data_IF_774915756862
#
_entry.id   IF_774915756862
#
_cell.length_a   1.000
_cell.length_b   1.000
_cell.length_c   1.000
_cell.angle_alpha   90.00
_cell.angle_beta   90.00
_cell.angle_gamma   90.00
#
_symmetry.space_group_name_H-M   'P 1'
#
loop_
_entity.id
_entity.type
_entity.pdbx_description
1 polymer ?
#
# COMPACT_ATOMS: atom_id res chain seq x y z
N UNK A 1 46.92 -25.31 -1.35
CA UNK A 1 47.62 -24.19 -0.13
C UNK A 1 46.89 -23.03 -0.71
N UNK A 2 45.53 -22.99 -0.92
CA UNK A 2 44.59 -22.39 -0.18
C UNK A 2 44.95 -20.80 -0.66
N UNK A 3 43.90 -20.24 -1.81
CA UNK A 3 43.67 -19.00 -1.69
C UNK A 3 42.41 -18.67 -0.83
N UNK A 4 42.79 -18.01 -0.04
CA UNK A 4 41.87 -16.91 0.79
C UNK A 4 41.01 -15.86 -0.29
N UNK A 5 39.68 -16.30 -1.08
CA UNK A 5 39.52 -14.93 -1.45
C UNK A 5 38.87 -14.66 -0.37
N UNK A 6 38.63 -13.65 0.60
CA UNK A 6 37.91 -12.52 1.54
C UNK A 6 36.75 -12.29 0.54
N UNK A 7 35.46 -12.63 0.83
CA UNK A 7 34.30 -12.70 0.13
C UNK A 7 34.14 -10.97 0.72
N UNK A 8 34.14 -9.56 0.08
CA UNK A 8 33.44 -8.16 0.90
C UNK A 8 32.21 -8.57 1.02
N UNK A 9 31.33 -8.77 1.75
CA UNK A 9 29.97 -8.55 2.51
C UNK A 9 30.15 -7.22 2.18
N UNK A 10 29.33 -6.87 0.76
CA UNK A 10 29.03 -5.29 0.76
C UNK A 10 27.76 -5.49 1.68
N UNK A 11 27.42 -5.41 2.87
CA UNK A 11 26.34 -4.83 3.48
C UNK A 11 26.21 -3.55 3.61
N UNK A 12 25.56 -2.85 2.32
CA UNK A 12 24.99 -1.45 2.25
C UNK A 12 24.02 -1.09 3.13
N UNK A 13 24.27 -0.76 4.68
CA UNK A 13 23.22 0.08 5.54
C UNK A 13 22.29 1.02 4.66
N UNK A 14 21.31 0.14 4.07
CA UNK A 14 20.45 0.72 3.68
C UNK A 14 19.75 2.05 4.34
N UNK A 15 20.11 3.24 4.38
CA UNK A 15 19.43 4.45 5.64
C UNK A 15 18.21 4.19 4.87
N UNK A 16 17.30 3.96 6.41
CA UNK A 16 15.54 4.37 6.58
C UNK A 16 15.01 5.20 6.10
N UNK A 17 14.25 5.58 4.56
CA UNK A 17 13.67 6.39 4.56
C UNK A 17 12.71 6.89 5.91
N UNK A 18 12.41 8.28 5.84
CA UNK A 18 11.85 8.92 6.96
C UNK A 18 10.32 8.32 7.45
N UNK A 19 9.60 7.37 6.49
CA UNK A 19 8.43 6.48 6.80
C UNK A 19 8.54 5.83 7.56
N UNK A 20 9.91 5.12 7.35
CA UNK A 20 10.40 3.79 8.18
C UNK A 20 10.64 3.78 9.49
N UNK A 21 11.42 5.19 9.21
CA UNK A 21 11.36 5.83 10.86
C UNK A 21 10.34 6.31 11.74
N UNK A 22 9.06 6.73 10.58
CA UNK A 22 7.64 6.85 12.09
C UNK A 22 7.34 5.77 12.04
N UNK A 23 7.18 4.37 11.32
CA UNK A 23 6.83 3.14 11.51
C UNK A 23 7.50 2.75 12.70
N UNK A 24 8.85 2.72 12.90
CA UNK A 24 9.57 2.31 13.77
C UNK A 24 9.52 2.82 15.28
N UNK A 25 9.23 3.91 15.37
CA UNK A 25 8.66 5.04 16.53
C UNK A 25 7.45 4.26 16.91
N UNK A 26 6.78 4.29 16.22
CA UNK A 26 5.22 3.81 16.04
C UNK A 26 5.03 2.54 16.89
N UNK A 27 5.87 1.68 16.34
CA UNK A 27 6.19 0.02 16.82
C UNK A 27 6.00 0.35 18.13
N UNK A 28 7.66 1.23 18.63
CA UNK A 28 8.25 1.13 19.87
C UNK A 28 7.25 1.29 20.75
N UNK A 29 6.49 2.82 20.14
CA UNK A 29 5.50 3.22 21.23
C UNK A 29 3.99 2.12 21.68
N UNK A 30 3.97 1.40 21.08
CA UNK A 30 2.64 0.12 20.86
C UNK A 30 1.55 1.02 20.28
N UNK A 31 1.63 1.25 19.50
CA UNK A 31 0.31 2.18 18.48
C UNK A 31 0.13 1.23 17.96
N UNK A 32 -1.44 1.30 17.75
CA UNK A 32 -2.17 0.09 17.17
C UNK A 32 -1.96 -1.32 17.41
N UNK A 33 -1.38 -1.16 18.74
CA UNK A 33 -1.12 -2.90 18.86
C UNK A 33 0.43 -3.37 17.70
N UNK A 34 1.50 -2.57 17.43
CA UNK A 34 2.17 -2.62 16.44
C UNK A 34 2.25 -2.95 15.61
N UNK A 35 0.71 -3.24 14.69
CA UNK A 35 0.56 -3.73 13.59
C UNK A 35 0.39 -2.33 12.65
N UNK A 36 1.33 -2.76 11.19
CA UNK A 36 1.33 -2.09 10.25
C UNK A 36 0.40 -1.79 9.26
N UNK A 37 -0.71 -1.24 8.73
CA UNK A 37 -1.74 -1.61 8.18
C UNK A 37 -1.85 0.05 6.64
N UNK A 38 -1.40 -0.48 5.60
CA UNK A 38 -1.28 0.37 4.64
C UNK A 38 -2.34 0.27 3.33
N UNK A 39 -2.18 0.95 2.54
CA UNK A 39 -3.96 0.58 1.18
C UNK A 39 -2.77 1.39 0.41
N UNK A 40 -3.45 1.20 -0.57
CA UNK A 40 -2.99 1.50 -2.29
C UNK A 40 -4.64 2.05 -2.84
N UNK A 41 -5.19 3.18 -2.75
CA UNK A 41 -6.14 3.75 -3.05
C UNK A 41 -5.99 4.13 -4.72
N UNK A 42 -6.47 3.89 -5.75
CA UNK A 42 -6.67 4.50 -6.95
C UNK A 42 -7.99 4.39 -7.35
N UNK A 43 -8.62 5.57 -8.41
CA UNK A 43 -8.89 6.12 -8.71
C UNK A 43 -9.68 4.96 -9.82
N UNK A 44 -10.78 3.91 -10.08
CA UNK A 44 -10.50 3.21 -11.55
C UNK A 44 -11.28 4.19 -12.27
N UNK A 45 -10.52 5.18 -12.84
CA UNK A 45 -10.64 5.73 -14.41
C UNK A 45 -9.90 6.16 -15.36
N UNK A 46 -8.94 5.42 -15.31
CA UNK A 46 -7.69 5.02 -15.92
C UNK A 46 -6.61 4.25 -15.71
N UNK A 47 -5.80 3.48 -16.71
CA UNK A 47 -4.58 2.64 -16.36
C UNK A 47 -3.48 3.29 -15.53
N UNK A 48 -2.91 2.65 -14.88
CA UNK A 48 -1.64 2.64 -14.20
C UNK A 48 -0.54 3.21 -14.60
N UNK A 49 0.07 4.43 -14.67
CA UNK A 49 1.85 4.37 -15.37
C UNK A 49 2.60 4.30 -14.47
N UNK A 50 3.97 4.42 -14.80
CA UNK A 50 5.46 4.25 -13.94
C UNK A 50 5.28 5.31 -12.66
N UNK A 51 4.22 6.33 -12.39
CA UNK A 51 3.66 6.91 -11.22
C UNK A 51 3.20 6.55 -10.04
N UNK A 52 2.50 5.48 -10.22
CA UNK A 52 1.82 4.40 -9.37
C UNK A 52 2.68 3.74 -8.85
N UNK A 53 3.88 2.89 -9.83
CA UNK A 53 4.60 1.84 -9.22
C UNK A 53 5.17 2.18 -8.08
N UNK A 54 5.66 3.59 -7.89
CA UNK A 54 5.90 4.08 -6.27
C UNK A 54 5.12 4.14 -5.48
N UNK A 55 3.91 4.87 -5.60
CA UNK A 55 3.44 4.66 -4.32
C UNK A 55 2.66 2.52 -3.84
N UNK A 56 2.61 1.83 -5.12
CA UNK A 56 2.70 0.63 -4.92
C UNK A 56 3.74 -0.06 -4.23
N UNK A 57 4.81 0.13 -4.60
CA UNK A 57 5.82 -0.60 -3.84
C UNK A 57 5.94 0.07 -2.84
N UNK A 58 5.89 1.78 -2.42
CA UNK A 58 5.89 2.01 -0.36
C UNK A 58 4.73 1.49 0.02
N UNK A 59 3.67 1.15 -0.35
CA UNK A 59 2.32 1.08 0.07
C UNK A 59 2.67 -0.31 0.87
N UNK A 60 2.75 -1.39 -0.84
CA UNK A 60 2.62 -3.33 -0.41
C UNK A 60 4.30 -3.40 0.33
N UNK A 61 5.35 -2.69 0.11
CA UNK A 61 6.87 -2.84 0.55
C UNK A 61 6.71 -2.87 1.73
N UNK A 62 6.26 -1.36 2.07
CA UNK A 62 6.08 -1.54 3.74
C UNK A 62 5.58 -2.30 4.06
N UNK A 63 4.43 -2.50 4.19
CA UNK A 63 3.53 -3.76 4.94
C UNK A 63 4.25 -4.99 5.21
N UNK A 64 5.06 -5.34 3.67
CA UNK A 64 5.21 -6.58 3.77
C UNK A 64 6.94 -6.42 4.22
N UNK A 65 7.62 -5.56 4.48
CA UNK A 65 8.43 -5.06 5.57
C UNK A 65 8.47 -5.36 7.21
N UNK A 66 7.34 -5.01 7.14
CA UNK A 66 7.24 -4.82 8.81
C UNK A 66 6.00 -5.77 9.22
N UNK A 67 5.53 -7.03 8.35
CA UNK A 67 4.81 -7.98 8.60
C UNK A 67 3.65 -7.56 8.77
N UNK A 68 2.90 -6.69 8.22
CA UNK A 68 1.62 -5.83 8.01
C UNK A 68 0.64 -6.65 7.25
N UNK A 69 -0.84 -5.38 6.52
CA UNK A 69 -1.53 -5.45 5.93
C UNK A 69 -1.75 -4.51 5.24
N UNK A 70 -2.03 -5.02 3.68
CA UNK A 70 -2.34 -3.97 2.77
C UNK A 70 -3.24 -4.04 1.96
N UNK A 71 -4.43 -3.01 2.27
CA UNK A 71 -5.77 -2.87 1.63
C UNK A 71 -5.14 -2.28 0.27
N UNK A 72 -6.06 -3.09 -0.99
CA UNK A 72 -6.46 -2.36 -2.06
C UNK A 72 -7.40 -1.83 -2.08
N UNK A 73 -7.45 -0.69 -2.00
CA UNK A 73 -9.15 0.61 -2.37
C UNK A 73 -9.50 0.74 -3.46
N UNK A 74 -10.32 0.49 -4.27
CA UNK A 74 -10.79 1.66 -4.90
C UNK A 74 -11.60 2.98 -4.83
N UNK A 75 -11.10 4.10 -5.28
CA UNK A 75 -11.59 4.93 -4.80
C UNK A 75 -12.80 5.74 -5.59
N UNK A 76 -14.01 4.63 -5.53
CA UNK A 76 -15.17 4.59 -6.40
C UNK A 76 -15.94 5.66 -6.56
N UNK A 77 -15.46 6.88 -6.10
CA UNK A 77 -16.37 8.25 -5.78
C UNK A 77 -17.45 8.77 -7.04
N UNK A 78 -16.99 8.88 -7.70
CA UNK A 78 -17.20 9.47 -9.43
C UNK A 78 -17.77 8.65 -10.13
N UNK A 79 -18.99 8.65 -10.21
CA UNK A 79 -20.24 7.89 -10.86
C UNK A 79 -19.81 7.53 -12.65
N UNK A 80 -19.71 8.76 -13.03
CA UNK A 80 -19.53 8.93 -14.53
C UNK A 80 -18.19 8.50 -15.19
N UNK A 81 -17.29 8.54 -14.79
CA UNK A 81 -15.63 7.93 -15.01
C UNK A 81 -14.90 6.82 -14.43
N UNK A 82 -15.72 6.07 -14.02
CA UNK A 82 -15.63 4.67 -13.28
C UNK A 82 -15.56 3.46 -14.32
N UNK A 83 -15.09 2.57 -14.60
CA UNK A 83 -14.75 1.22 -15.40
C UNK A 83 -15.00 0.17 -14.36
N UNK A 84 -15.38 -0.82 -14.92
CA UNK A 84 -14.75 -2.56 -14.02
C UNK A 84 -13.75 -2.58 -15.21
N UNK A 85 -13.54 -2.21 -16.32
CA UNK A 85 -12.11 -2.37 -17.17
C UNK A 85 -10.82 -1.73 -15.77
N UNK A 86 -10.72 -0.61 -15.65
CA UNK A 86 -9.77 -0.05 -14.97
C UNK A 86 -9.60 -1.18 -13.97
N UNK A 87 -10.68 -1.09 -13.09
CA UNK A 87 -10.48 -2.32 -11.86
C UNK A 87 -10.10 -3.01 -11.98
N UNK A 88 -10.17 -4.09 -12.92
CA UNK A 88 -9.09 -5.25 -13.63
C UNK A 88 -8.12 -5.09 -13.91
N UNK A 89 -7.67 -4.23 -15.07
CA UNK A 89 -6.30 -3.49 -15.41
C UNK A 89 -5.36 -3.11 -13.93
N UNK A 90 -6.04 -2.31 -12.88
CA UNK A 90 -5.32 -1.93 -11.78
C UNK A 90 -5.08 -3.34 -11.38
N UNK A 91 -5.82 -4.46 -10.82
CA UNK A 91 -5.18 -5.81 -10.20
C UNK A 91 -4.35 -6.57 -11.01
N UNK A 92 -4.46 -6.56 -12.60
CA UNK A 92 -3.34 -7.39 -13.10
C UNK A 92 -2.17 -6.60 -13.01
N UNK A 93 -1.96 -5.35 -13.12
CA UNK A 93 -0.46 -4.27 -13.09
C UNK A 93 -0.06 -4.41 -11.50
N UNK A 94 -0.77 -4.49 -10.46
CA UNK A 94 -0.40 -4.56 -8.91
C UNK A 94 0.17 -5.94 -8.80
N UNK A 95 -1.21 -7.17 -9.30
CA UNK A 95 -0.46 -8.60 -9.38
C UNK A 95 0.94 -8.87 -10.14
N UNK A 96 0.75 -7.94 -11.24
CA UNK A 96 2.56 -8.15 -12.24
C UNK A 96 3.85 -7.63 -11.43
N UNK A 97 3.32 -6.44 -10.96
CA UNK A 97 4.26 -6.09 -9.90
C UNK A 97 5.05 -7.17 -8.64
N UNK A 98 4.31 -8.15 -8.51
CA UNK A 98 4.51 -9.43 -7.67
C UNK A 98 3.91 -8.95 -6.45
N UNK A 99 2.70 -7.92 -6.09
CA UNK A 99 2.21 -7.57 -5.14
C UNK A 99 0.66 -8.58 -5.20
N UNK A 100 0.30 -8.64 -3.62
CA UNK A 100 -1.03 -8.90 -3.66
C UNK A 100 -1.59 -8.65 -2.53
N UNK A 101 -2.97 -8.15 -2.04
CA UNK A 101 -3.55 -7.47 -1.26
C UNK A 101 -3.54 -8.66 -0.06
N UNK A 102 -3.72 -8.23 1.00
CA UNK A 102 -3.21 -9.49 2.12
C UNK A 102 -4.69 -8.50 3.08
N UNK A 103 -4.80 -7.34 3.26
CA UNK A 103 -5.63 -6.77 4.05
C UNK A 103 -7.04 -7.24 3.53
N UNK A 104 -7.32 -7.04 2.10
CA UNK A 104 -8.82 -7.28 1.52
C UNK A 104 -8.70 -6.13 0.57
N UNK A 105 -9.94 -6.88 -0.29
CA UNK A 105 -10.34 -5.71 -1.34
C UNK A 105 -11.50 -4.87 -1.27
N UNK A 106 -11.33 -3.92 -1.59
CA UNK A 106 -12.60 -2.60 -0.75
C UNK A 106 -12.94 -1.35 -1.86
N UNK A 107 -14.26 -1.04 -2.18
CA UNK A 107 -14.81 -0.06 -2.72
C UNK A 107 -15.52 1.56 -1.65
N UNK A 108 -15.21 2.33 -2.15
CA UNK A 108 -15.16 3.58 -1.26
C UNK A 108 -17.00 3.80 -1.13
N UNK A 109 -17.28 3.16 -2.39
CA UNK A 109 -18.66 3.25 -2.63
C UNK A 109 -19.63 2.78 -1.55
N UNK A 110 -19.38 1.48 -1.19
CA UNK A 110 -19.63 0.33 -0.06
C UNK A 110 -19.94 1.17 1.65
N UNK A 111 -19.49 2.43 1.36
CA UNK A 111 -18.83 2.93 2.64
C UNK A 111 -20.09 4.25 2.89
N UNK A 112 -20.79 4.73 1.18
CA UNK A 112 -21.91 5.65 1.28
C UNK A 112 -22.85 5.95 2.60
N UNK A 113 -23.31 4.90 3.05
CA UNK A 113 -23.94 5.63 4.20
C UNK A 113 -23.47 5.78 5.11
N UNK A 114 -22.21 4.98 5.32
CA UNK A 114 -21.43 5.12 7.35
C UNK A 114 -21.14 6.82 6.42
N UNK A 115 -20.56 7.49 5.42
CA UNK A 115 -19.94 8.56 4.61
C UNK A 115 -21.05 9.84 4.79
N UNK A 116 -22.16 9.62 4.54
CA UNK A 116 -23.49 10.07 5.11
C UNK A 116 -23.86 10.37 6.19
N UNK A 117 -23.86 9.31 7.25
CA UNK A 117 -23.79 9.18 8.39
C UNK A 117 -23.45 10.34 9.55
N UNK A 118 -22.00 10.43 8.84
CA UNK A 118 -21.13 11.02 9.45
C UNK A 118 -21.00 12.35 9.39
N UNK A 119 -21.66 12.72 7.87
CA UNK A 119 -21.70 14.42 7.45
C UNK A 119 -23.07 14.74 8.17
N UNK A 120 -24.22 13.70 8.70
CA UNK A 120 -24.90 14.25 9.72
C UNK A 120 -24.96 14.58 11.06
N UNK A 121 -23.58 14.24 11.35
CA UNK A 121 -23.27 14.10 13.03
C UNK A 121 -22.37 15.87 12.95
N UNK A 122 -21.62 16.31 11.49
CA UNK A 122 -20.82 17.38 11.89
C UNK A 122 -21.70 18.91 11.59
N UNK A 123 -23.22 18.56 11.21
CA UNK A 123 -24.38 19.70 10.91
C UNK A 123 -24.58 19.70 12.26
#
# INVERSE_FOLDING_TARGET
MSENSESIENTESVSRNFIQQKIDADIEAGVNGGVVHTRFPPEPNGYLHIGHAKAICISFGLAKEFDGLTNLRFDDTNPVKEDVEYVDAIREDIKWLGFEPNGGEFFTSDYFDQLYTYALKLI
#
